data_IF_757388504297
#
_entry.id   IF_757388504297
#
_cell.length_a   1.000
_cell.length_b   1.000
_cell.length_c   1.000
_cell.angle_alpha   90.00
_cell.angle_beta   90.00
_cell.angle_gamma   90.00
#
_symmetry.space_group_name_H-M   'P 1'
#
loop_
_entity.id
_entity.type
_entity.pdbx_description
1 polymer ?
#
# COMPACT_ATOMS: atom_id res chain seq x y z
N UNK A 1 -22.09 0.87 2.87
CA UNK A 1 -20.97 -0.34 1.49
C UNK A 1 -20.38 1.32 0.96
N UNK A 2 -19.14 1.38 0.12
CA UNK A 2 -18.08 1.96 -0.44
C UNK A 2 -18.03 0.78 -1.60
N UNK A 3 -18.56 1.03 -2.33
CA UNK A 3 -18.78 0.54 -3.58
C UNK A 3 -17.59 0.61 -5.22
N UNK A 4 -17.57 2.32 -4.97
CA UNK A 4 -16.29 2.79 -5.57
C UNK A 4 -15.14 2.92 -4.77
N UNK A 5 -14.44 1.70 -4.51
CA UNK A 5 -13.11 1.69 -3.80
C UNK A 5 -12.33 0.74 -4.79
N UNK A 6 -10.77 1.04 -5.27
CA UNK A 6 -9.86 0.60 -5.05
C UNK A 6 -8.40 0.29 -4.42
N UNK A 7 -8.26 -0.93 -3.60
CA UNK A 7 -7.14 -0.25 -2.57
C UNK A 7 -5.56 -0.78 -3.42
N UNK A 8 -4.34 -0.31 -3.37
CA UNK A 8 -2.99 -0.79 -4.04
C UNK A 8 -2.18 -0.90 -3.07
N UNK A 9 -1.63 -2.01 -2.71
CA UNK A 9 -0.66 -2.24 -1.85
C UNK A 9 0.69 -2.04 -2.11
N UNK A 10 1.49 -1.15 -1.62
CA UNK A 10 2.99 -1.14 -1.41
C UNK A 10 3.80 -1.66 -0.18
N UNK A 11 4.64 -2.42 -0.58
CA UNK A 11 5.91 -3.65 -0.14
C UNK A 11 6.93 -2.69 0.25
N UNK A 12 7.39 -2.29 1.32
CA UNK A 12 8.64 -1.40 1.46
C UNK A 12 9.88 -2.88 1.97
N UNK A 13 11.25 -2.09 1.25
CA UNK A 13 12.05 -3.09 1.40
C UNK A 13 13.18 -2.40 1.81
N UNK A 14 14.48 -2.99 2.58
CA UNK A 14 15.57 -2.22 3.07
C UNK A 14 16.48 -2.92 2.67
N UNK A 15 17.00 -2.20 2.10
CA UNK A 15 18.91 -3.22 1.59
C UNK A 15 19.76 -1.87 2.08
N UNK A 16 20.81 -2.67 2.26
CA UNK A 16 22.29 -1.78 2.86
C UNK A 16 23.56 -2.43 1.68
N UNK A 17 23.61 -1.76 0.51
CA UNK A 17 25.00 -2.15 0.12
C UNK A 17 24.73 -3.38 -1.48
N UNK A 18 23.37 -3.07 -1.69
CA UNK A 18 22.34 -4.13 -1.80
C UNK A 18 22.32 -5.56 -1.37
N UNK A 19 21.99 -5.26 -0.64
CA UNK A 19 22.30 -6.76 0.64
C UNK A 19 20.52 -6.50 1.27
N UNK A 20 19.35 -7.06 1.37
CA UNK A 20 18.80 -7.03 2.37
C UNK A 20 19.14 -6.93 3.81
N UNK A 21 18.98 -5.88 4.64
CA UNK A 21 19.03 -6.11 6.14
C UNK A 21 18.29 -6.50 7.10
N UNK A 22 17.44 -6.50 6.87
CA UNK A 22 16.28 -7.29 7.77
C UNK A 22 15.69 -8.88 7.84
N UNK A 23 15.25 -9.70 8.95
CA UNK A 23 15.28 -10.54 8.70
C UNK A 23 14.41 -11.48 7.73
N UNK A 24 13.59 -10.85 7.31
CA UNK A 24 12.28 -11.33 6.57
C UNK A 24 13.01 -10.79 4.93
N UNK A 25 14.30 -11.52 4.40
CA UNK A 25 14.59 -10.99 3.29
C UNK A 25 14.49 -9.26 2.54
N UNK A 26 14.63 -8.49 3.93
CA UNK A 26 14.85 -6.96 3.66
C UNK A 26 13.41 -6.50 3.52
N UNK A 27 12.21 -7.03 4.10
CA UNK A 27 10.51 -6.50 3.92
C UNK A 27 10.53 -5.56 5.23
N UNK A 28 10.25 -4.78 5.27
CA UNK A 28 10.30 -3.83 6.02
C UNK A 28 9.02 -3.01 6.69
N UNK A 29 7.85 -3.72 5.92
CA UNK A 29 6.38 -3.36 5.99
C UNK A 29 5.76 -3.64 4.92
N UNK A 30 4.11 -2.61 5.26
CA UNK A 30 3.49 -1.98 3.74
C UNK A 30 3.05 -0.84 3.98
N UNK A 31 2.20 -0.38 2.59
CA UNK A 31 1.39 0.93 3.07
C UNK A 31 0.54 0.52 1.77
N UNK A 32 -1.08 0.60 2.74
CA UNK A 32 -2.08 0.26 1.31
C UNK A 32 -2.74 1.99 1.33
N UNK A 33 -3.09 2.21 0.39
CA UNK A 33 -3.52 3.28 -0.31
C UNK A 33 -4.80 3.08 -1.15
N UNK A 34 -5.92 3.70 -0.67
CA UNK A 34 -6.97 3.86 -1.66
C UNK A 34 -7.88 5.27 -2.47
N UNK A 35 -8.18 4.83 -3.21
CA UNK A 35 -8.34 5.62 -4.33
C UNK A 35 -9.88 4.99 -4.88
N UNK A 36 -10.90 6.34 -5.67
CA UNK A 36 -12.34 5.96 -6.45
C UNK A 36 -11.94 5.32 -7.37
N UNK A 37 -12.28 4.41 -8.14
CA UNK A 37 -12.39 3.34 -9.36
C UNK A 37 -12.30 4.31 -10.47
N UNK A 38 -12.87 5.31 -10.56
CA UNK A 38 -12.81 6.40 -11.79
C UNK A 38 -11.71 7.67 -11.48
N UNK A 39 -11.04 7.25 -10.55
CA UNK A 39 -9.79 8.68 -11.19
C UNK A 39 -8.57 7.64 -11.56
N UNK A 40 -8.21 8.38 -12.59
CA UNK A 40 -6.90 7.97 -13.27
C UNK A 40 -5.75 7.87 -12.17
N UNK A 41 -5.18 9.42 -11.61
CA UNK A 41 -4.31 9.40 -10.37
C UNK A 41 -4.68 8.65 -8.85
N UNK A 42 -3.91 8.20 -7.99
CA UNK A 42 -4.00 7.69 -6.92
C UNK A 42 -2.85 8.22 -5.73
N UNK A 43 -2.24 9.37 -6.02
CA UNK A 43 -1.60 9.90 -5.10
C UNK A 43 -1.77 10.29 -4.16
N UNK A 44 -1.53 10.64 -2.64
CA UNK A 44 -2.66 10.49 -1.70
C UNK A 44 -1.94 11.96 -1.10
N UNK A 45 -0.90 12.49 -1.35
CA UNK A 45 -0.37 14.17 -1.38
C UNK A 45 -0.89 15.13 -2.73
N UNK A 46 -1.32 14.55 -3.93
CA UNK A 46 -2.47 15.01 -4.84
C UNK A 46 -3.84 15.49 -4.45
N UNK A 47 -4.15 14.92 -3.27
CA UNK A 47 -5.12 14.79 -2.81
C UNK A 47 -6.14 13.55 -3.19
N UNK A 48 -6.04 12.70 -4.34
CA UNK A 48 -6.69 11.94 -5.34
C UNK A 48 -6.80 10.62 -4.60
N UNK A 49 -6.02 9.96 -3.20
CA UNK A 49 -6.26 8.93 -2.65
C UNK A 49 -6.28 9.08 -0.81
N UNK A 50 -6.24 7.97 -0.45
CA UNK A 50 -6.49 8.39 1.32
C UNK A 50 -5.78 6.83 1.41
N UNK A 51 -5.21 7.25 3.00
CA UNK A 51 -4.17 6.00 3.48
C UNK A 51 -5.12 4.84 3.84
N UNK A 52 -5.01 3.65 3.87
CA UNK A 52 -5.80 2.42 4.29
C UNK A 52 -5.45 1.26 4.75
N UNK A 53 -5.62 0.59 5.47
CA UNK A 53 -5.39 -0.64 6.70
C UNK A 53 -5.56 -1.91 5.85
N UNK A 54 -5.25 -3.11 6.11
CA UNK A 54 -5.57 -4.31 5.47
C UNK A 54 -6.20 -4.55 6.93
N UNK A 55 -7.58 -5.41 6.08
CA UNK A 55 -8.37 -6.08 7.39
C UNK A 55 -8.48 -7.55 6.94
N UNK A 56 -7.85 -8.11 7.95
CA UNK A 56 -8.23 -9.90 7.56
C UNK A 56 -9.34 -9.95 7.84
N UNK A 57 -9.85 -10.82 6.45
CA UNK A 57 -11.65 -11.58 6.54
C UNK A 57 -10.99 -13.38 6.69
N UNK A 58 -11.58 -13.89 7.75
CA UNK A 58 -11.38 -15.16 7.27
C UNK A 58 -12.96 -15.85 6.44
N UNK A 59 -13.02 -15.07 5.31
CA UNK A 59 -13.21 -15.81 4.19
C UNK A 59 -13.39 -17.20 3.78
#
# INVERSE_FOLDING_TARGET
IIDDLISEIGIFTVHLAGKPITQNKGYAGYLIRSKSTRTTEGGIHSGQGVLDSLALSEL
#
